data_IF_252856118484
#
_entry.id   IF_252856118484
#
_cell.length_a   1.000
_cell.length_b   1.000
_cell.length_c   1.000
_cell.angle_alpha   90.00
_cell.angle_beta   90.00
_cell.angle_gamma   90.00
#
_symmetry.space_group_name_H-M   'P 1'
#
loop_
_entity.id
_entity.type
_entity.pdbx_description
1 polymer ?
#
# COMPACT_ATOMS: atom_id res chain seq x y z
N UNK A 1 -8.48 5.01 -13.23
CA UNK A 1 -9.23 6.05 -12.70
C UNK A 1 -10.53 5.06 -12.01
N UNK A 2 -10.63 5.11 -10.79
CA UNK A 2 -11.57 4.66 -10.06
C UNK A 2 -12.99 5.47 -10.00
N UNK A 3 -14.19 4.91 -10.41
CA UNK A 3 -15.46 5.26 -10.16
C UNK A 3 -15.93 5.31 -8.73
N UNK A 4 -16.60 6.02 -8.47
CA UNK A 4 -18.00 5.90 -7.39
C UNK A 4 -18.66 4.16 -7.64
N UNK A 5 -18.85 4.09 -8.71
CA UNK A 5 -19.63 2.77 -8.74
C UNK A 5 -18.73 1.88 -8.42
N UNK A 6 -17.33 1.70 -9.09
CA UNK A 6 -16.13 0.97 -8.64
C UNK A 6 -16.13 0.75 -7.28
N UNK A 7 -16.12 1.91 -6.84
CA UNK A 7 -15.32 2.17 -5.23
C UNK A 7 -16.89 1.43 -4.12
N UNK A 8 -18.02 1.13 -4.63
CA UNK A 8 -19.37 0.70 -4.51
C UNK A 8 -19.42 -0.82 -4.89
N UNK A 9 -18.37 -1.67 -5.25
CA UNK A 9 -18.36 -2.79 -5.97
C UNK A 9 -18.76 -3.84 -5.14
N UNK A 10 -18.69 -3.63 -3.67
CA UNK A 10 -18.60 -4.53 -2.79
C UNK A 10 -19.98 -4.05 -1.50
N UNK A 11 -20.86 -3.23 -1.99
CA UNK A 11 -22.26 -2.66 -1.81
C UNK A 11 -22.50 -2.26 -0.23
N UNK A 12 -21.52 -1.84 0.20
CA UNK A 12 -21.38 -0.92 1.53
C UNK A 12 -21.21 0.38 1.78
N UNK A 13 -20.78 1.15 0.43
CA UNK A 13 -20.20 2.90 0.75
C UNK A 13 -21.80 3.20 0.30
N UNK A 14 -22.14 4.47 0.73
CA UNK A 14 -22.74 5.04 0.38
C UNK A 14 -22.46 5.69 -1.10
N UNK A 15 -23.39 6.67 -1.93
CA UNK A 15 -23.19 7.32 -2.98
C UNK A 15 -22.21 8.46 -2.40
N UNK A 16 -22.48 9.26 -1.62
CA UNK A 16 -21.19 10.41 -0.99
C UNK A 16 -19.45 10.03 -0.79
N UNK A 17 -19.65 8.72 0.20
CA UNK A 17 -18.61 8.35 0.86
C UNK A 17 -17.28 8.12 -0.75
N UNK A 18 -18.73 7.03 -1.57
CA UNK A 18 -17.90 6.55 -2.79
C UNK A 18 -16.98 7.17 -3.98
N UNK A 19 -18.02 8.85 -4.23
CA UNK A 19 -17.94 9.71 -4.57
C UNK A 19 -15.98 10.00 -4.33
N UNK A 20 -16.14 10.41 -2.87
CA UNK A 20 -15.23 11.38 -2.36
C UNK A 20 -14.00 10.35 -1.76
N UNK A 21 -14.34 8.86 -1.82
CA UNK A 21 -12.94 7.94 -1.82
C UNK A 21 -12.48 7.74 -2.98
N UNK A 22 -13.75 7.89 -3.85
CA UNK A 22 -13.10 7.87 -5.92
C UNK A 22 -11.82 9.04 -6.27
N UNK A 23 -12.47 10.08 -5.47
CA UNK A 23 -11.77 11.57 -5.91
C UNK A 23 -10.32 11.25 -5.15
N UNK A 24 -10.45 11.05 -4.11
CA UNK A 24 -8.96 11.17 -3.31
C UNK A 24 -8.34 9.93 -3.63
N UNK A 25 -8.48 8.94 -4.23
CA UNK A 25 -8.10 7.85 -4.68
C UNK A 25 -7.48 8.52 -5.84
N UNK A 26 -8.02 8.89 -7.03
CA UNK A 26 -7.45 8.74 -8.05
C UNK A 26 -6.58 10.23 -7.92
N UNK A 27 -6.74 11.43 -7.04
CA UNK A 27 -5.56 12.19 -6.57
C UNK A 27 -4.23 11.51 -6.20
N UNK A 28 -4.45 10.66 -5.32
CA UNK A 28 -3.39 10.05 -4.38
C UNK A 28 -2.55 8.75 -5.29
N UNK A 29 -3.26 8.13 -6.68
CA UNK A 29 -2.87 6.95 -7.27
C UNK A 29 -1.93 6.93 -7.86
N UNK A 30 -1.59 8.14 -8.50
CA UNK A 30 -0.16 8.31 -9.37
C UNK A 30 0.78 8.58 -8.60
N UNK A 31 0.63 9.27 -6.91
CA UNK A 31 1.95 9.38 -6.22
C UNK A 31 2.52 7.94 -5.70
N UNK A 32 0.91 6.98 -5.21
CA UNK A 32 1.20 5.97 -4.57
C UNK A 32 2.06 4.81 -5.37
N UNK A 33 2.00 5.00 -6.94
CA UNK A 33 2.09 4.38 -8.24
C UNK A 33 3.81 4.39 -7.85
N UNK A 34 4.30 5.82 -8.21
CA UNK A 34 5.37 6.57 -8.12
C UNK A 34 6.75 5.96 -7.19
N UNK A 35 6.04 6.37 -5.93
CA UNK A 35 6.86 5.63 -4.47
C UNK A 35 6.60 4.00 -4.32
N UNK A 36 6.06 3.34 -4.88
CA UNK A 36 5.92 1.98 -5.30
C UNK A 36 7.05 1.76 -5.97
N UNK A 37 6.90 2.37 -7.11
CA UNK A 37 7.48 1.82 -8.45
C UNK A 37 9.26 2.22 -7.98
N UNK A 38 9.70 3.13 -7.49
CA UNK A 38 10.92 3.68 -6.93
C UNK A 38 11.46 3.07 -6.06
N UNK A 39 10.05 2.21 -4.84
CA UNK A 39 11.21 1.32 -4.06
C UNK A 39 11.54 0.39 -4.47
N UNK A 40 10.24 -0.23 -5.35
CA UNK A 40 11.10 -1.48 -5.98
C UNK A 40 12.56 -1.22 -6.83
N UNK A 41 12.49 -0.70 -7.58
CA UNK A 41 13.81 -0.05 -8.24
C UNK A 41 15.12 -0.06 -7.47
N UNK A 42 14.75 0.42 -6.18
CA UNK A 42 15.74 0.67 -4.95
C UNK A 42 16.21 -0.49 -4.36
N UNK A 43 15.51 -1.35 -3.83
CA UNK A 43 15.67 -2.68 -3.69
C UNK A 43 16.43 -3.64 -5.05
N UNK A 44 16.06 -3.54 -5.80
CA UNK A 44 16.50 -4.35 -7.07
C UNK A 44 18.37 -3.27 -7.52
N UNK A 45 18.52 -2.21 -7.17
CA UNK A 45 19.81 -1.78 -7.24
C UNK A 45 20.27 -1.89 -5.95
N UNK A 46 19.93 -2.78 -4.85
CA UNK A 46 20.80 -2.97 -3.68
C UNK A 46 21.32 -4.28 -3.66
N UNK A 47 19.94 -5.02 -4.47
CA UNK A 47 20.88 -6.91 -4.47
C UNK A 47 21.18 -6.82 -5.82
N UNK A 48 21.16 -6.16 -6.98
CA UNK A 48 22.30 -5.96 -8.19
C UNK A 48 24.01 -5.68 -7.62
N UNK A 49 23.57 -4.46 -6.64
CA UNK A 49 24.82 -3.90 -6.17
C UNK A 49 25.85 -4.91 -4.95
N UNK A 50 24.90 -5.58 -4.10
CA UNK A 50 24.94 -6.89 -3.20
C UNK A 50 25.50 -5.65 -1.86
N UNK A 51 24.80 -4.83 -1.85
CA UNK A 51 24.59 -3.84 -0.57
C UNK A 51 24.67 -4.40 0.72
N UNK A 52 24.59 -5.83 1.10
CA UNK A 52 24.73 -6.51 1.94
C UNK A 52 26.22 -7.03 2.44
N UNK A 53 27.26 -6.77 1.58
CA UNK A 53 28.79 -7.09 1.85
C UNK A 53 29.01 -5.90 2.39
N UNK A 54 29.80 -5.97 3.92
CA UNK A 54 30.36 -4.78 4.14
C UNK A 54 31.75 -5.05 4.32
N UNK A 55 32.72 -3.92 3.60
CA UNK A 55 34.29 -4.47 3.44
C UNK A 55 34.83 -4.54 4.84
N UNK A 56 35.01 -5.86 5.70
CA UNK A 56 35.62 -6.49 7.01
C UNK A 56 36.66 -4.89 7.59
N UNK A 57 37.38 -4.26 6.78
CA UNK A 57 38.63 -3.13 6.80
C UNK A 57 37.82 -1.42 7.13
N UNK A 58 36.47 -1.49 6.99
CA UNK A 58 35.35 -0.31 7.32
C UNK A 58 35.80 0.22 8.20
N UNK A 59 36.34 1.40 8.89
CA UNK A 59 36.46 1.71 10.47
C UNK A 59 35.06 1.61 11.41
N UNK A 60 33.65 1.10 10.75
CA UNK A 60 32.59 1.34 11.21
C UNK A 60 31.78 0.04 10.80
N UNK A 61 32.71 -1.20 9.94
CA UNK A 61 32.14 -2.33 10.00
C UNK A 61 31.52 -3.24 11.01
N UNK A 62 31.47 -2.66 12.51
CA UNK A 62 30.48 -3.82 12.65
C UNK A 62 29.20 -2.96 13.45
N UNK A 63 29.04 -1.44 13.06
CA UNK A 63 27.97 -1.02 13.27
C UNK A 63 27.22 -0.84 11.67
N UNK A 64 27.66 -0.83 10.48
CA UNK A 64 27.31 -0.83 9.86
C UNK A 64 26.42 -2.48 9.78
N UNK A 65 27.23 -3.35 9.96
CA UNK A 65 26.46 -4.92 10.16
C UNK A 65 25.63 -4.83 11.21
N UNK A 66 24.89 -4.23 11.47
CA UNK A 66 23.75 -4.64 12.27
C UNK A 66 22.94 -3.24 11.92
N UNK A 67 22.86 -2.46 11.12
CA UNK A 67 21.64 -1.73 10.54
C UNK A 67 21.47 -2.21 8.92
N UNK A 68 22.44 -3.03 8.12
CA UNK A 68 22.51 -3.68 6.83
C UNK A 68 21.45 -4.74 6.58
N UNK A 69 20.55 -5.10 5.99
CA UNK A 69 19.67 -6.05 5.69
C UNK A 69 20.57 -6.94 5.11
N UNK A 70 20.01 -8.08 5.60
CA UNK A 70 20.48 -9.18 4.46
C UNK A 70 20.22 -9.53 3.53
N UNK A 71 20.85 -10.26 2.33
CA UNK A 71 20.05 -11.04 1.01
C UNK A 71 18.85 -10.83 1.33
N UNK A 72 18.57 -12.44 1.95
CA UNK A 72 17.28 -12.38 2.01
C UNK A 72 16.42 -11.42 2.75
N UNK A 73 16.57 -10.41 3.85
CA UNK A 73 15.31 -9.78 4.55
C UNK A 73 15.54 -8.56 3.11
N UNK A 74 16.28 -8.32 1.85
CA UNK A 74 15.78 -7.57 0.90
C UNK A 74 15.48 -7.85 -0.42
N UNK A 75 15.52 -9.24 -0.49
CA UNK A 75 14.61 -10.08 -1.40
C UNK A 75 13.09 -10.29 -0.76
N UNK A 76 13.16 -10.47 0.13
CA UNK A 76 11.55 -10.23 1.14
C UNK A 76 11.02 -9.03 0.77
N UNK A 77 11.86 -8.09 1.36
CA UNK A 77 11.31 -6.73 0.76
C UNK A 77 11.16 -6.23 -0.84
N UNK A 78 11.67 -6.84 -1.59
CA UNK A 78 11.45 -6.61 -2.73
C UNK A 78 9.86 -7.31 -3.52
N UNK A 79 9.44 -8.41 -2.63
CA UNK A 79 8.56 -9.31 -3.19
C UNK A 79 7.38 -8.69 -2.13
N UNK A 80 7.34 -7.96 -1.24
CA UNK A 80 6.35 -7.58 -0.48
C UNK A 80 6.24 -6.06 -1.35
N UNK A 81 7.27 -5.12 -2.03
CA UNK A 81 6.97 -3.84 -2.63
C UNK A 81 6.33 -4.26 -4.06
N UNK A 82 6.85 -5.26 -4.85
CA UNK A 82 6.30 -5.96 -6.02
C UNK A 82 4.72 -5.94 -5.92
N UNK A 83 4.22 -6.94 -5.07
CA UNK A 83 2.57 -7.33 -4.17
C UNK A 83 2.00 -6.19 -4.09
N UNK A 84 2.60 -5.51 -3.03
CA UNK A 84 1.74 -4.12 -2.56
C UNK A 84 1.45 -3.19 -4.13
N UNK A 85 2.57 -3.16 -5.05
CA UNK A 85 2.18 -2.42 -6.55
C UNK A 85 1.45 -3.24 -7.50
N UNK A 86 1.14 -4.16 -6.93
CA UNK A 86 0.13 -5.14 -7.78
C UNK A 86 -1.17 -4.53 -7.15
N UNK A 87 -0.95 -5.12 -5.80
CA UNK A 87 -2.43 -4.72 -5.10
C UNK A 87 -2.93 -3.34 -5.70
N UNK A 88 -2.24 -2.13 -5.58
CA UNK A 88 -2.70 -1.21 -5.49
C UNK A 88 -3.21 -0.85 -7.09
N UNK A 89 -2.82 -1.61 -8.14
CA UNK A 89 -2.87 -1.48 -9.63
C UNK A 89 -4.34 -2.18 -9.54
N UNK A 90 -4.66 -3.26 -9.09
CA UNK A 90 -5.64 -3.84 -8.78
C UNK A 90 -7.05 -2.96 -8.33
N UNK A 91 -6.87 -2.50 -7.18
CA UNK A 91 -7.67 -1.55 -6.41
C UNK A 91 -8.12 -0.35 -7.80
N UNK A 92 -6.85 0.16 -8.03
CA UNK A 92 -7.28 1.32 -9.32
C UNK A 92 -8.20 0.61 -10.43
N UNK A 93 -8.24 -0.68 -10.67
CA UNK A 93 -8.61 -1.04 -11.90
C UNK A 93 -10.21 -1.43 -11.31
N UNK A 94 -10.18 -1.74 -10.45
CA UNK A 94 -11.15 -2.60 -9.43
C UNK A 94 -11.43 -3.95 -9.83
N UNK A 95 -10.31 -4.39 -9.99
CA UNK A 95 -10.26 -6.02 -10.25
C UNK A 95 -9.60 -7.22 -9.06
N UNK A 96 -9.53 -5.97 -7.82
CA UNK A 96 -8.89 -6.60 -6.47
C UNK A 96 -9.90 -8.23 -5.85
N UNK A 97 -9.51 -8.90 -5.42
CA UNK A 97 -10.03 -10.14 -4.72
C UNK A 97 -9.46 -10.18 -3.97
N UNK A 98 -10.52 -9.99 -2.55
CA UNK A 98 -10.18 -10.72 -1.51
C UNK A 98 -9.37 -12.36 -1.17
N UNK A 99 -10.32 -13.44 -2.22
CA UNK A 99 -10.29 -14.67 -1.97
C UNK A 99 -10.13 -14.79 -3.55
N UNK A 100 -9.85 -16.04 -4.27
CA UNK A 100 -10.21 -16.29 -5.25
C UNK A 100 -11.21 -16.97 -5.96
N UNK A 101 -12.40 -16.80 -4.53
CA UNK A 101 -13.56 -17.14 -5.07
C UNK A 101 -14.57 -15.68 -5.10
N UNK A 102 -13.90 -14.42 -4.59
CA UNK A 102 -14.36 -13.33 -4.52
C UNK A 102 -14.61 -12.55 -5.56
N UNK A 103 -15.61 -11.73 -6.04
CA UNK A 103 -15.99 -11.11 -7.25
C UNK A 103 -14.84 -9.85 -7.33
N UNK A 104 -14.21 -9.58 -8.49
CA UNK A 104 -13.12 -8.52 -8.36
C UNK A 104 -13.95 -7.36 -8.28
N UNK A 105 -13.49 -6.36 -7.36
CA UNK A 105 -13.64 -5.13 -6.87
C UNK A 105 -13.15 -4.36 -6.67
N UNK A 106 -13.39 -2.84 -6.04
CA UNK A 106 -12.44 -1.69 -4.83
C UNK A 106 -12.93 -2.46 -3.49
N UNK A 107 -11.59 -2.90 -2.67
CA UNK A 107 -12.30 -3.40 -1.09
C UNK A 107 -11.49 -2.30 -0.59
N UNK A 108 -12.45 -1.08 0.56
CA UNK A 108 -11.97 -0.48 1.13
C UNK A 108 -11.06 -0.97 2.57
N UNK A 109 -11.30 -2.20 2.89
CA UNK A 109 -9.89 -2.63 4.14
C UNK A 109 -8.67 -2.92 2.96
N UNK A 110 -8.69 -3.70 2.01
CA UNK A 110 -7.64 -4.01 1.18
C UNK A 110 -6.98 -2.36 0.69
N UNK A 111 -7.60 -1.71 0.45
CA UNK A 111 -7.16 0.03 -0.02
C UNK A 111 -6.70 0.62 1.25
N UNK A 112 -7.30 0.55 1.90
CA UNK A 112 -6.62 0.74 3.48
C UNK A 112 -5.14 0.13 4.04
N UNK A 113 -5.50 -1.06 3.89
CA UNK A 113 -3.94 -2.09 4.15
C UNK A 113 -3.16 -1.49 3.27
N UNK A 114 -3.07 -1.25 2.03
CA UNK A 114 -1.91 -0.87 0.92
C UNK A 114 -1.61 0.53 1.20
N UNK A 115 -2.62 0.98 1.10
CA UNK A 115 -1.78 2.55 1.77
C UNK A 115 -1.01 2.67 2.83
N UNK A 116 -1.69 2.14 3.86
CA UNK A 116 -0.72 1.66 5.31
C UNK A 116 0.41 1.48 4.97
N UNK A 117 0.45 0.11 4.00
CA UNK A 117 1.88 -0.80 3.64
C UNK A 117 2.78 0.06 3.01
N UNK A 118 2.28 1.18 2.36
CA UNK A 118 2.83 2.54 1.41
C UNK A 118 3.66 3.43 2.27
N UNK A 119 2.72 3.50 3.25
CA UNK A 119 3.45 4.94 4.03
C UNK A 119 4.12 4.22 4.99
N UNK A 120 4.37 3.03 5.74
CA UNK A 120 5.15 3.00 6.52
C UNK A 120 6.85 2.65 5.69
N UNK A 121 6.81 2.47 4.45
CA UNK A 121 7.72 2.22 3.55
C UNK A 121 8.60 4.11 2.82
N UNK A 122 7.62 5.22 2.96
CA UNK A 122 7.87 6.32 2.48
C UNK A 122 8.66 6.65 3.72
N UNK A 123 8.99 8.13 3.32
CA UNK A 123 10.25 8.94 4.35
C UNK A 123 9.31 10.71 4.03
N UNK A 124 9.46 10.99 5.35
CA UNK A 124 7.93 12.47 5.82
C UNK A 124 8.64 13.45 3.95
N UNK A 125 9.49 13.72 4.04
CA UNK A 125 10.41 14.26 2.92
C UNK A 125 9.95 13.74 1.42
N UNK A 126 8.83 13.06 1.38
CA UNK A 126 8.24 12.08 -0.28
C UNK A 126 7.27 12.97 -0.82
N UNK A 127 7.24 13.65 -1.95
CA UNK A 127 6.39 14.78 -2.47
C UNK A 127 5.35 14.12 -2.43
N UNK A 128 4.02 15.00 -2.63
CA UNK A 128 2.81 14.25 -2.86
C UNK A 128 1.99 13.83 -1.43
N UNK A 129 2.83 13.61 -0.81
CA UNK A 129 2.32 12.53 0.60
C UNK A 129 1.27 13.32 1.12
N UNK A 130 0.90 14.66 1.22
CA UNK A 130 -1.06 14.74 1.45
C UNK A 130 -1.93 14.62 0.77
N UNK A 131 -1.82 13.98 -0.37
CA UNK A 131 -2.98 13.47 -0.71
C UNK A 131 -3.12 12.10 -0.17
N UNK A 132 -1.87 11.82 -0.33
CA UNK A 132 -1.84 10.20 0.64
C UNK A 132 -2.22 9.76 1.73
N UNK A 133 -2.00 10.94 2.93
CA UNK A 133 -2.80 10.59 4.04
C UNK A 133 -4.04 11.15 4.34
N UNK A 134 -4.52 11.86 3.44
CA UNK A 134 -6.32 12.53 3.17
C UNK A 134 -6.74 11.22 2.83
N UNK A 135 -6.30 10.38 1.92
CA UNK A 135 -6.54 9.17 1.52
C UNK A 135 -6.95 8.11 2.32
N UNK A 136 -5.48 8.36 3.18
CA UNK A 136 -5.50 7.21 4.40
C UNK A 136 -6.54 7.59 5.46
N UNK A 137 -7.03 8.64 6.01
CA UNK A 137 -7.95 9.12 6.59
C UNK A 137 -8.86 8.62 6.40
N UNK A 138 -9.61 9.26 5.33
CA UNK A 138 -11.12 8.45 4.47
C UNK A 138 -11.13 6.97 4.47
N UNK A 139 -10.27 6.37 3.92
CA UNK A 139 -10.14 4.55 4.12
C UNK A 139 -10.21 4.06 5.59
N UNK A 140 -9.25 5.09 6.58
CA UNK A 140 -9.48 4.55 7.92
C UNK A 140 -10.62 4.83 8.40
N UNK A 141 -11.62 6.20 8.52
CA UNK A 141 -13.08 6.31 8.74
C UNK A 141 -14.43 5.32 8.09
N UNK A 142 -14.09 5.08 7.02
CA UNK A 142 -14.57 3.75 6.31
C UNK A 142 -14.65 2.47 6.72
N UNK A 143 -13.33 2.10 7.08
CA UNK A 143 -13.17 0.76 7.36
C UNK A 143 -13.67 0.18 9.00
N UNK A 144 -13.62 1.67 9.96
CA UNK A 144 -13.92 1.82 11.11
C UNK A 144 -15.82 1.66 10.85
N UNK A 145 -16.45 2.30 10.18
CA UNK A 145 -17.87 2.25 10.04
C UNK A 145 -18.31 1.10 9.40
N UNK A 146 -17.43 0.38 8.19
CA UNK A 146 -17.64 -1.50 8.32
C UNK A 146 -17.78 -2.37 9.34
N UNK A 147 -16.75 -2.21 10.04
CA UNK A 147 -16.19 -3.01 11.10
C UNK A 147 -17.45 -3.08 12.10
N UNK A 148 -17.95 -1.39 12.60
CA UNK A 148 -19.22 -1.49 13.42
C UNK A 148 -20.06 -2.00 12.53
N UNK A 149 -20.59 -2.10 11.42
CA UNK A 149 -21.56 -2.70 10.59
C UNK A 149 -21.58 -4.58 11.10
N UNK A 150 -20.49 -5.17 10.39
CA UNK A 150 -19.68 -6.26 10.81
C UNK A 150 -20.47 -6.77 12.07
N UNK A 151 -20.13 -5.92 13.17
CA UNK A 151 -20.32 -6.28 14.35
C UNK A 151 -21.70 -6.76 15.09
N UNK A 152 -22.03 -5.52 14.28
CA UNK A 152 -23.85 -5.42 14.59
C UNK A 152 -24.65 -6.64 13.80
N UNK A 153 -24.26 -7.09 12.71
CA UNK A 153 -24.80 -7.80 12.29
C UNK A 153 -24.43 -9.80 12.18
N UNK A 154 -23.63 -9.60 13.41
CA UNK A 154 -23.20 -11.07 13.85
C UNK A 154 -23.83 -11.08 15.08
N UNK A 155 -24.90 -12.13 15.70
CA UNK A 155 -25.61 -12.51 16.77
C UNK A 155 -24.31 -13.38 17.48
N UNK A 156 -23.98 -12.68 18.88
CA UNK A 156 -23.55 -13.79 19.75
C UNK A 156 -23.83 -15.20 20.05
#
# INVERSE_FOLDING_TARGET
>A
MLTAATARSHGRLDDTTATHIADLWNTAYPVMRALATARIDAYRRQISEQAWHIDPNHPHADVLRAYTPTEAQLQRRLKNAEALRLTLGQLDRGTHRACTRSPGGFSVLAAYSAVRALLKTTSLNDEGLSAVYRLAAALADAADDLHRELRATTPA
#
